data_IF_427220495727
#
_entry.id   IF_427220495727
#
_cell.length_a   1.000
_cell.length_b   1.000
_cell.length_c   1.000
_cell.angle_alpha   90.00
_cell.angle_beta   90.00
_cell.angle_gamma   90.00
#
_symmetry.space_group_name_H-M   'P 1'
#
loop_
_entity.id
_entity.type
_entity.pdbx_description
1 polymer ?
#
# COMPACT_ATOMS: atom_id res chain seq x y z
N UNK A 1 -12.84 -25.25 -9.54
CA UNK A 1 -13.25 -23.92 -10.50
C UNK A 1 -12.00 -23.42 -11.13
N UNK A 2 -12.22 -23.22 -12.83
CA UNK A 2 -10.67 -22.70 -12.96
C UNK A 2 -10.84 -21.29 -12.96
N UNK A 3 -9.67 -20.33 -12.66
CA UNK A 3 -9.69 -19.25 -12.53
C UNK A 3 -9.23 -18.19 -13.63
N UNK A 4 -9.97 -17.37 -14.48
CA UNK A 4 -9.60 -16.83 -15.71
C UNK A 4 -9.26 -15.73 -15.48
N UNK A 5 -7.85 -15.04 -15.99
CA UNK A 5 -7.58 -13.67 -15.61
C UNK A 5 -7.50 -13.21 -16.82
N UNK A 6 -8.03 -11.50 -17.37
CA UNK A 6 -7.90 -10.63 -18.31
C UNK A 6 -6.86 -9.52 -17.78
N UNK A 7 -6.33 -9.72 -18.72
CA UNK A 7 -5.40 -8.21 -18.89
C UNK A 7 -5.88 -7.11 -19.62
N UNK A 8 -6.01 -5.92 -19.09
CA UNK A 8 -6.28 -4.78 -19.67
C UNK A 8 -5.61 -3.48 -19.65
N UNK A 9 -5.41 -3.41 -20.96
CA UNK A 9 -4.14 -1.74 -21.14
C UNK A 9 -5.41 -0.57 -21.16
N UNK A 10 -5.24 0.72 -20.86
CA UNK A 10 -5.98 1.09 -20.87
C UNK A 10 -5.24 2.60 -21.91
N UNK A 11 -5.94 2.66 -22.67
CA UNK A 11 -4.84 4.49 -23.11
C UNK A 11 -5.74 5.67 -22.62
N UNK A 12 -5.14 6.43 -22.17
CA UNK A 12 -5.78 7.52 -21.30
C UNK A 12 -5.00 8.85 -22.03
N UNK A 13 -6.26 10.23 -21.55
CA UNK A 13 -5.60 11.33 -22.31
C UNK A 13 -4.93 11.84 -21.47
N UNK A 14 -3.93 13.14 -21.53
CA UNK A 14 -2.94 14.21 -20.60
C UNK A 14 -3.72 13.63 -19.06
N UNK A 15 -4.83 14.83 -19.38
CA UNK A 15 -6.20 15.34 -17.91
C UNK A 15 -6.32 13.24 -17.18
N UNK A 16 -6.70 12.94 -17.80
CA UNK A 16 -7.04 11.30 -17.57
C UNK A 16 -5.85 10.65 -16.61
N UNK A 17 -4.74 10.77 -17.16
CA UNK A 17 -3.42 10.11 -16.63
C UNK A 17 -3.16 11.39 -15.53
N UNK A 18 -2.91 12.23 -15.52
CA UNK A 18 -2.99 13.34 -14.13
C UNK A 18 -3.96 12.98 -13.34
N UNK A 19 -5.14 12.53 -13.18
CA UNK A 19 -6.10 12.00 -12.26
C UNK A 19 -5.34 10.84 -11.71
N UNK A 20 -5.04 10.14 -12.33
CA UNK A 20 -4.22 8.58 -12.08
C UNK A 20 -3.09 8.88 -11.48
N UNK A 21 -2.13 10.83 -11.59
CA UNK A 21 -1.10 10.60 -10.86
C UNK A 21 -1.42 11.05 -9.81
N UNK A 22 -2.55 12.11 -9.52
CA UNK A 22 -2.87 12.26 -8.30
C UNK A 22 -3.39 11.31 -7.30
N UNK A 23 -4.29 10.18 -7.96
CA UNK A 23 -4.60 9.01 -6.90
C UNK A 23 -3.65 8.43 -6.39
N UNK A 24 -2.50 8.22 -7.19
CA UNK A 24 -1.53 6.82 -7.01
C UNK A 24 -0.34 8.25 -6.01
N UNK A 25 -0.42 9.22 -5.99
CA UNK A 25 0.24 10.58 -4.70
C UNK A 25 -0.44 9.93 -3.66
N UNK A 26 -1.55 10.60 -3.70
CA UNK A 26 -2.87 10.23 -2.79
C UNK A 26 -2.79 8.60 -1.89
N UNK A 27 -2.51 7.91 -2.68
CA UNK A 27 -2.41 6.42 -2.18
C UNK A 27 -1.19 6.44 -1.59
N UNK A 28 0.19 7.13 -1.85
CA UNK A 28 1.22 6.91 -1.49
C UNK A 28 1.50 7.72 0.09
N UNK A 29 0.84 8.83 -0.13
CA UNK A 29 0.54 9.04 0.98
C UNK A 29 -0.13 8.67 2.35
N UNK A 30 -0.99 8.04 2.03
CA UNK A 30 -2.25 7.56 2.59
C UNK A 30 -1.10 6.22 3.36
N UNK A 31 -0.27 5.42 2.45
CA UNK A 31 0.27 4.22 2.90
C UNK A 31 1.50 4.87 3.59
N UNK A 32 2.21 6.13 3.55
CA UNK A 32 3.31 6.30 4.49
C UNK A 32 2.80 6.66 6.01
N UNK A 33 1.66 7.87 6.06
CA UNK A 33 0.97 7.75 7.13
C UNK A 33 0.44 6.45 7.57
N UNK A 34 0.09 5.56 7.42
CA UNK A 34 -0.29 3.79 8.00
C UNK A 34 1.04 3.26 8.36
N UNK A 35 1.89 3.71 7.31
CA UNK A 35 3.67 2.94 8.00
C UNK A 35 3.86 3.83 9.35
N UNK A 36 3.83 5.00 9.50
CA UNK A 36 3.77 5.62 10.79
C UNK A 36 3.48 5.03 12.09
N UNK A 37 2.24 5.08 11.64
CA UNK A 37 1.03 3.87 12.86
C UNK A 37 1.69 2.90 13.16
N UNK A 38 2.22 2.21 11.81
CA UNK A 38 2.15 0.34 12.42
C UNK A 38 3.91 0.28 13.03
N UNK A 39 4.56 1.12 12.55
CA UNK A 39 6.29 0.94 13.19
C UNK A 39 5.65 1.56 14.66
N UNK A 40 5.22 1.70 15.06
CA UNK A 40 5.20 2.34 16.83
C UNK A 40 4.38 1.63 17.17
N UNK A 41 3.30 0.86 16.82
CA UNK A 41 2.20 -0.58 17.63
C UNK A 41 2.73 -1.61 17.18
N UNK A 42 3.42 -1.69 15.67
CA UNK A 42 3.78 -3.12 15.87
C UNK A 42 2.75 -4.41 15.37
N UNK A 43 1.60 -3.86 15.52
CA UNK A 43 0.30 -4.23 15.15
C UNK A 43 0.11 -4.87 13.51
N UNK A 44 0.44 -5.63 13.19
CA UNK A 44 0.10 -6.36 11.88
C UNK A 44 -0.89 -6.76 11.34
N UNK A 45 -2.09 -7.24 12.50
CA UNK A 45 -3.59 -7.31 12.22
C UNK A 45 -4.21 -6.42 11.91
N UNK A 46 -4.85 -7.25 11.00
CA UNK A 46 -5.77 -6.54 9.85
C UNK A 46 -6.94 -5.89 10.26
N UNK A 47 -7.55 -7.10 10.79
CA UNK A 47 -8.98 -6.45 11.67
C UNK A 47 -8.67 -5.32 12.76
N UNK A 48 -7.77 -5.34 13.59
CA UNK A 48 -7.24 -4.24 14.60
C UNK A 48 -7.16 -3.01 14.10
N UNK A 49 -6.35 -2.76 12.73
CA UNK A 49 -6.21 -1.70 12.14
C UNK A 49 -6.78 -1.37 11.64
N UNK A 50 -8.35 -2.08 10.65
CA UNK A 50 -9.14 -1.46 10.16
C UNK A 50 -10.33 -0.97 11.30
N UNK A 51 -10.01 -1.54 12.37
CA UNK A 51 -11.63 -0.38 13.22
C UNK A 51 -10.51 0.78 13.74
N UNK A 52 -9.42 0.58 13.69
CA UNK A 52 -8.65 1.78 14.23
C UNK A 52 -8.20 3.31 13.07
N UNK A 53 -7.71 2.65 12.17
CA UNK A 53 -7.46 3.91 10.96
C UNK A 53 -8.32 3.86 9.62
N UNK A 54 -9.21 2.65 9.96
CA UNK A 54 -10.40 2.86 8.45
C UNK A 54 -10.78 3.93 8.07
N UNK A 55 -11.67 4.51 9.25
CA UNK A 55 -12.46 5.69 8.95
C UNK A 55 -11.18 7.14 9.08
N UNK A 56 -10.38 7.05 10.04
CA UNK A 56 -9.60 8.26 9.69
C UNK A 56 -8.78 8.17 8.18
N UNK A 57 -8.38 7.25 7.53
CA UNK A 57 -7.69 7.19 6.75
C UNK A 57 -8.98 7.48 5.30
N UNK A 58 -10.20 7.33 5.43
CA UNK A 58 -11.20 7.83 4.64
C UNK A 58 -11.04 9.21 4.72
N UNK A 59 -11.42 9.60 5.93
CA UNK A 59 -11.90 11.15 5.90
C UNK A 59 -10.70 11.92 5.63
N UNK A 60 -9.55 11.40 5.88
CA UNK A 60 -8.47 12.34 5.59
C UNK A 60 -7.78 12.24 4.35
N UNK A 61 -7.79 11.31 3.66
CA UNK A 61 -7.38 11.15 1.97
C UNK A 61 -8.52 11.25 0.95
N UNK A 62 -9.87 11.29 1.07
CA UNK A 62 -10.98 10.95 0.55
C UNK A 62 -10.94 9.55 -0.50
N UNK A 63 -10.54 8.81 0.53
CA UNK A 63 -10.45 7.37 -0.55
C UNK A 63 -10.92 6.33 -1.04
N UNK A 64 -11.69 6.15 -1.81
CA UNK A 64 -12.81 4.92 -2.02
C UNK A 64 -12.45 3.56 -1.03
N UNK A 65 -13.69 3.31 -0.57
CA UNK A 65 -13.35 1.93 0.32
C UNK A 65 -12.21 0.83 -0.31
N UNK A 66 -12.59 0.27 -1.49
CA UNK A 66 -11.60 -0.37 -2.29
C UNK A 66 -10.07 0.00 -1.78
N UNK A 67 -9.73 0.97 -2.29
CA UNK A 67 -8.32 1.71 -2.27
C UNK A 67 -8.09 1.67 -0.32
N UNK A 68 -8.72 2.31 0.23
CA UNK A 68 -8.41 2.16 1.68
C UNK A 68 -8.02 0.77 2.32
N UNK A 69 -9.14 -0.18 1.57
CA UNK A 69 -8.70 -1.57 2.29
C UNK A 69 -6.98 -1.95 1.62
N UNK A 70 -7.01 -1.79 0.40
CA UNK A 70 -5.74 -1.99 -0.28
C UNK A 70 -4.34 -1.46 0.44
N UNK A 71 -4.69 0.16 0.44
CA UNK A 71 -3.52 0.31 1.78
C UNK A 71 -3.09 -0.54 3.05
N UNK A 72 -4.18 -0.41 3.74
CA UNK A 72 -3.80 -1.73 4.99
C UNK A 72 -3.31 -2.77 4.37
N UNK A 73 -3.26 -3.84 3.43
CA UNK A 73 -3.02 -4.98 3.04
C UNK A 73 -1.95 -4.86 2.77
N UNK A 74 -1.56 -3.89 1.42
CA UNK A 74 0.06 -3.20 1.10
C UNK A 74 0.80 -3.26 2.35
N UNK A 75 0.28 -2.34 3.15
CA UNK A 75 1.30 -2.21 4.64
C UNK A 75 1.77 -3.27 5.09
N UNK A 76 0.21 -3.84 5.48
CA UNK A 76 0.71 -5.34 6.32
C UNK A 76 1.75 -6.70 5.68
N UNK A 77 1.33 -6.60 4.13
CA UNK A 77 2.30 -7.67 3.33
C UNK A 77 3.71 -6.92 3.13
N UNK A 78 4.40 -5.33 3.16
CA UNK A 78 5.22 -5.15 3.39
C UNK A 78 6.07 -5.02 4.27
N UNK A 79 5.11 -4.96 5.62
CA UNK A 79 6.10 -5.35 7.02
C UNK A 79 6.04 -7.13 7.19
N UNK A 80 5.11 -7.60 7.07
CA UNK A 80 5.31 -9.38 6.69
C UNK A 80 6.66 -9.79 5.88
N UNK A 81 7.12 -9.22 5.18
CA UNK A 81 7.63 -9.52 4.25
C UNK A 81 9.19 -8.63 4.26
N UNK A 82 9.44 -7.51 5.35
CA UNK A 82 10.38 -7.08 5.94
C UNK A 82 10.99 -8.02 7.02
N UNK A 83 9.81 -8.41 8.04
CA UNK A 83 10.44 -9.34 8.79
C UNK A 83 10.87 -10.55 8.35
N UNK A 84 10.20 -11.50 7.42
CA UNK A 84 10.79 -12.20 6.63
C UNK A 84 11.74 -12.52 5.54
N UNK A 85 12.82 -11.09 5.66
CA UNK A 85 13.76 -10.90 5.00
C UNK A 85 14.86 -10.42 5.94
N UNK A 86 14.40 -10.73 7.04
CA UNK A 86 15.04 -10.06 8.26
C UNK A 86 15.43 -9.09 8.47
N UNK A 87 14.97 -7.76 8.33
CA UNK A 87 15.22 -6.63 8.18
C UNK A 87 14.30 -6.37 9.77
N UNK A 88 15.30 -5.55 10.80
CA UNK A 88 14.39 -5.13 12.11
C UNK A 88 12.95 -3.71 11.60
N UNK A 89 12.58 -3.64 12.46
CA UNK A 89 11.39 -3.07 12.55
C UNK A 89 11.78 -1.63 11.78
N UNK A 90 11.75 -1.11 10.48
CA UNK A 90 12.06 -0.12 10.24
C UNK A 90 11.15 0.67 9.38
N UNK A 91 11.06 2.43 9.65
CA UNK A 91 9.77 2.33 8.61
C UNK A 91 9.92 2.21 7.09
N UNK A 92 8.37 1.97 6.76
CA UNK A 92 8.35 1.19 5.48
C UNK A 92 8.01 2.55 4.64
N UNK A 93 8.45 2.87 3.67
CA UNK A 93 8.25 4.32 2.24
C UNK A 93 7.63 4.19 1.43
N UNK A 94 6.59 4.27 0.66
CA UNK A 94 5.86 4.11 -0.72
C UNK A 94 6.56 4.89 -1.50
N UNK A 95 7.64 5.08 -2.17
CA UNK A 95 8.46 5.25 -2.78
C UNK A 95 8.02 5.54 -4.51
N UNK A 96 7.42 4.26 -5.19
CA UNK A 96 7.12 3.96 -6.48
C UNK A 96 5.52 3.36 -6.79
N UNK A 97 4.91 3.55 -7.40
CA UNK A 97 4.00 3.00 -8.57
C UNK A 97 3.07 2.62 -7.15
N UNK A 98 1.89 2.37 -7.80
CA UNK A 98 0.48 1.54 -6.52
C UNK A 98 1.22 0.53 -5.80
N UNK A 99 1.95 -0.50 -6.24
CA UNK A 99 2.64 -1.38 -5.49
C UNK A 99 3.93 -1.82 -4.51
N UNK A 100 4.87 -0.70 -4.58
CA UNK A 100 6.21 -0.71 -3.91
C UNK A 100 6.38 -0.02 -3.09
N UNK A 101 6.19 -0.54 -1.92
CA UNK A 101 7.13 -0.63 0.04
C UNK A 101 8.32 -1.04 0.08
N UNK A 102 9.08 0.10 0.33
CA UNK A 102 10.94 0.11 0.68
C UNK A 102 10.87 0.21 2.05
N UNK A 103 11.74 -0.84 2.76
CA UNK A 103 12.26 -0.52 4.01
C UNK A 103 13.01 0.85 3.92
N UNK A 104 13.00 1.52 4.70
CA UNK A 104 14.34 2.44 4.89
C UNK A 104 16.17 2.39 4.45
N UNK A 105 16.49 1.11 4.19
CA UNK A 105 17.51 0.73 4.18
C UNK A 105 17.37 -0.10 2.41
N UNK A 106 18.28 0.68 1.80
CA UNK A 106 18.29 0.51 0.14
C UNK A 106 17.97 -0.66 -0.43
N UNK A 107 17.03 -0.29 -1.66
CA UNK A 107 17.08 -1.42 -2.70
C UNK A 107 17.25 -2.98 -3.14
N UNK A 108 15.85 -3.38 -3.17
CA UNK A 108 15.37 -4.43 -3.58
C UNK A 108 13.76 -4.45 -3.86
N UNK A 109 13.84 -4.81 -5.59
CA UNK A 109 12.38 -4.91 -5.62
C UNK A 109 12.12 -6.54 -4.90
N UNK A 110 10.89 -6.09 -3.72
CA UNK A 110 10.14 -7.07 -3.27
C UNK A 110 9.70 -7.46 -4.81
N UNK A 111 9.92 -8.13 -5.04
CA UNK A 111 9.26 -9.09 -6.20
C UNK A 111 8.83 -10.26 -5.00
N UNK A 112 7.33 -10.03 -5.18
CA UNK A 112 6.13 -11.70 -4.85
C UNK A 112 5.68 -11.83 -5.93
N UNK A 113 5.33 -13.32 -6.23
CA UNK A 113 4.81 -13.61 -7.31
C UNK A 113 3.49 -13.41 -6.67
N UNK A 114 2.36 -13.36 -8.32
CA UNK A 114 1.27 -13.25 -7.46
C UNK A 114 0.65 -14.46 -7.84
N UNK A 115 0.01 -15.20 -6.76
CA UNK A 115 -0.32 -16.57 -6.72
C UNK A 115 -1.84 -15.92 -6.74
#
# INVERSE_FOLDING_TARGET
MPTITAKIQLYVNESQAEILRLTSKTYQKACNWLSEKVVVSKNLNQRQLNNLYYKELRQRFGLKSQMAQSVMKTVIASYKSAQANGHEWSLVICSRGFNRCTSSNRESPCQKPLC
#
